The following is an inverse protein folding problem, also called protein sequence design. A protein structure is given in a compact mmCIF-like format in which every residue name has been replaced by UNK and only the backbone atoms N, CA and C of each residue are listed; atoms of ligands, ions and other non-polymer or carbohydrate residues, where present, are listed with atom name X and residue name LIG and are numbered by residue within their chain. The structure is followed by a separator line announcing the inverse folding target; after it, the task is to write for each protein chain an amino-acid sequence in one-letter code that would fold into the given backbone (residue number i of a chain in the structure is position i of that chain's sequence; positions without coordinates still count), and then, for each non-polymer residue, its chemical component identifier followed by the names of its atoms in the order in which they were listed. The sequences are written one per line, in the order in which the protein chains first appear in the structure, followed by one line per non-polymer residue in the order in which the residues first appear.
data_IF_135646625547
#
_entry.id   IF_135646625547
#
_cell.length_a   1.000
_cell.length_b   1.000
_cell.length_c   1.000
_cell.angle_alpha   90.00
_cell.angle_beta   90.00
_cell.angle_gamma   90.00
#
_symmetry.space_group_name_H-M   'P 1'
#
loop_
_entity.id
_entity.type
_entity.pdbx_description
1 polymer ?
#
# COMPACT_ATOMS: atom_id res chain seq x y z
N UNK A 1 1.76 35.40 102.84
CA UNK A 1 2.55 34.71 102.82
C UNK A 1 2.82 33.12 102.14
N UNK A 2 4.09 32.72 101.61
CA UNK A 2 3.87 31.56 100.75
C UNK A 2 3.34 31.61 99.33
N UNK A 3 4.08 32.00 98.48
CA UNK A 3 5.54 31.26 97.52
C UNK A 3 4.54 30.25 96.52
N UNK A 4 4.99 30.33 95.22
CA UNK A 4 4.77 29.69 94.12
C UNK A 4 4.78 29.87 92.67
N UNK A 5 4.94 29.42 91.76
CA UNK A 5 6.31 29.06 91.28
C UNK A 5 6.67 29.89 89.86
N UNK A 6 7.60 29.85 88.94
CA UNK A 6 8.39 30.45 87.82
C UNK A 6 8.19 28.71 87.13
N UNK A 7 8.31 29.36 85.74
CA UNK A 7 8.46 28.16 85.05
C UNK A 7 7.65 28.92 83.48
N UNK A 8 8.38 28.79 81.87
CA UNK A 8 8.92 29.58 81.13
C UNK A 8 7.23 29.69 79.67
N UNK A 9 7.33 30.91 79.18
CA UNK A 9 6.64 31.06 78.23
C UNK A 9 7.92 30.79 76.69
N UNK A 10 7.68 30.27 75.66
CA UNK A 10 8.14 29.59 74.99
C UNK A 10 8.30 30.57 73.63
N UNK A 11 9.65 30.69 72.91
CA UNK A 11 10.00 31.62 71.45
C UNK A 11 9.28 30.41 70.47
N UNK A 12 7.91 31.01 69.76
CA UNK A 12 8.13 30.82 68.45
C UNK A 12 7.37 32.18 67.24
N UNK A 13 8.09 32.65 67.19
CA UNK A 13 8.07 33.05 65.43
C UNK A 13 7.73 32.52 64.33
N UNK A 14 6.52 32.75 63.98
CA UNK A 14 5.90 31.95 62.99
C UNK A 14 5.01 33.00 61.72
N UNK A 15 5.84 33.90 61.32
CA UNK A 15 5.26 34.77 60.69
C UNK A 15 5.88 34.93 59.17
N UNK A 16 6.88 33.94 58.78
CA UNK A 16 7.26 34.30 57.41
C UNK A 16 7.14 33.67 55.94
N UNK A 17 6.21 32.16 55.99
CA UNK A 17 6.11 31.99 54.46
C UNK A 17 4.72 32.06 54.06
N UNK A 18 4.12 33.30 54.48
CA UNK A 18 2.87 33.52 53.80
C UNK A 18 2.70 34.47 53.27
N UNK A 19 3.90 35.40 52.89
CA UNK A 19 3.90 36.27 52.13
C UNK A 19 4.40 36.88 50.60
N UNK A 20 5.64 35.34 50.41
CA UNK A 20 6.68 35.01 49.48
C UNK A 20 5.31 34.59 47.93
N UNK A 21 4.44 33.41 49.16
CA UNK A 21 3.67 32.99 47.89
C UNK A 21 2.61 33.73 46.82
N UNK A 22 2.59 34.87 47.69
CA UNK A 22 1.49 36.20 47.11
C UNK A 22 2.21 36.87 46.10
N UNK A 23 3.21 37.19 46.32
CA UNK A 23 4.69 38.12 45.51
C UNK A 23 4.80 37.41 44.63
N UNK A 24 5.25 35.87 44.64
CA UNK A 24 5.15 35.33 43.02
C UNK A 24 4.07 35.05 42.15
N UNK A 25 2.79 34.86 42.75
CA UNK A 25 1.58 35.15 42.18
C UNK A 25 1.11 36.22 41.01
N UNK A 26 2.05 37.54 41.71
CA UNK A 26 1.87 38.78 41.31
C UNK A 26 3.09 39.00 39.73
N UNK A 27 3.60 38.08 39.91
CA UNK A 27 5.20 38.57 39.07
C UNK A 27 4.46 38.18 37.51
N UNK A 28 4.54 39.09 36.59
CA UNK A 28 4.79 39.44 35.37
C UNK A 28 5.11 38.27 34.66
N UNK A 29 6.28 37.11 35.26
CA UNK A 29 6.33 36.17 34.46
C UNK A 29 5.98 34.76 34.37
N UNK A 30 4.92 35.01 35.96
CA UNK A 30 3.90 33.74 35.65
C UNK A 30 2.74 33.84 34.71
N UNK A 31 1.92 34.96 34.73
CA UNK A 31 1.48 35.48 33.57
C UNK A 31 1.73 35.38 32.02
N UNK A 32 3.28 35.56 31.76
CA UNK A 32 3.92 35.14 30.63
C UNK A 32 4.06 33.62 30.35
N UNK A 33 4.04 32.88 31.58
CA UNK A 33 4.34 31.12 31.12
C UNK A 33 2.66 30.59 31.61
N UNK A 34 1.98 31.41 31.70
CA UNK A 34 0.51 31.06 31.86
C UNK A 34 0.19 30.79 30.48
N UNK A 35 -0.16 32.27 29.81
CA UNK A 35 -0.25 32.76 28.35
C UNK A 35 0.61 32.17 27.35
N UNK A 36 1.66 31.46 27.58
CA UNK A 36 2.64 30.65 26.78
C UNK A 36 2.08 29.38 26.99
N UNK A 37 1.90 28.63 27.82
CA UNK A 37 0.86 27.29 27.96
C UNK A 37 -0.06 27.16 27.42
N UNK A 38 -0.93 28.39 27.61
CA UNK A 38 -1.81 28.42 26.68
C UNK A 38 -2.63 28.44 25.19
N UNK A 39 -1.01 29.17 24.87
CA UNK A 39 -0.74 29.27 23.68
C UNK A 39 0.03 27.74 22.88
N UNK A 40 0.77 27.68 23.77
CA UNK A 40 1.37 25.99 23.69
C UNK A 40 -0.02 24.73 23.36
N UNK A 41 -1.23 25.09 24.18
CA UNK A 41 -2.32 24.35 24.20
C UNK A 41 -3.21 24.70 23.04
N UNK A 42 -3.63 26.00 22.94
CA UNK A 42 -4.02 26.36 21.54
C UNK A 42 -3.48 25.80 20.26
N UNK A 43 -1.97 26.01 20.07
CA UNK A 43 -1.59 25.18 18.99
C UNK A 43 -1.66 23.70 18.90
N UNK A 44 -1.67 23.29 20.38
CA UNK A 44 -1.39 21.54 20.23
C UNK A 44 -2.90 21.60 19.78
N UNK A 45 -3.85 22.00 20.07
CA UNK A 45 -5.26 21.68 19.79
C UNK A 45 -5.44 22.22 18.10
N UNK A 46 -4.65 22.91 17.71
CA UNK A 46 -4.75 23.13 16.63
C UNK A 46 -4.21 22.59 15.21
N UNK A 47 -2.85 22.10 16.07
CA UNK A 47 -1.97 21.34 14.79
C UNK A 47 -2.72 19.72 15.07
N UNK A 48 -2.61 19.33 16.12
CA UNK A 48 -3.62 17.87 16.59
C UNK A 48 -4.65 17.66 16.36
N UNK A 49 -5.79 18.43 16.63
CA UNK A 49 -7.12 18.27 16.23
C UNK A 49 -7.80 19.02 14.90
N UNK A 50 -6.86 19.86 13.88
CA UNK A 50 -6.67 19.52 12.88
C UNK A 50 -6.84 18.13 11.88
N UNK A 51 -6.74 17.06 12.76
CA UNK A 51 -6.95 16.24 12.06
C UNK A 51 -8.07 15.01 12.71
N UNK A 52 -9.26 15.39 13.26
CA UNK A 52 -10.68 15.17 13.30
C UNK A 52 -11.29 15.62 13.84
N UNK A 53 -11.59 16.64 12.93
CA UNK A 53 -12.97 17.52 13.07
C UNK A 53 -13.86 17.70 11.50
N UNK A 54 -12.99 16.50 10.42
CA UNK A 54 -13.68 16.22 8.92
C UNK A 54 -14.71 15.27 9.81
N UNK A 55 -16.33 15.89 9.82
CA UNK A 55 -17.30 14.43 9.69
C UNK A 55 -16.48 13.74 8.35
N UNK A 56 -16.76 11.98 8.80
CA UNK A 56 -16.32 11.36 8.18
C UNK A 56 -16.69 11.53 6.78
N UNK A 57 -16.17 12.19 5.83
CA UNK A 57 -16.67 12.16 4.39
C UNK A 57 -16.96 10.73 3.81
N UNK A 58 -18.15 11.06 3.58
CA UNK A 58 -19.13 9.25 3.08
C UNK A 58 -18.12 8.90 1.56
N UNK A 59 -17.11 8.00 1.71
CA UNK A 59 -16.37 7.62 0.94
C UNK A 59 -17.26 6.44 0.40
N UNK A 60 -18.59 5.68 0.66
CA UNK A 60 -19.01 4.69 0.54
C UNK A 60 -19.29 4.79 -0.98
N UNK A 61 -19.82 5.75 -1.55
CA UNK A 61 -20.00 5.68 -3.03
C UNK A 61 -18.96 5.70 -3.93
N UNK A 62 -17.75 5.64 -3.30
CA UNK A 62 -16.46 6.04 -4.08
C UNK A 62 -15.45 4.77 -3.76
N UNK A 63 -16.19 3.85 -2.81
CA UNK A 63 -15.27 2.92 -2.35
C UNK A 63 -14.58 1.75 -3.44
N UNK A 64 -13.93 1.45 -3.54
CA UNK A 64 -13.31 0.10 -4.79
C UNK A 64 -13.09 -0.97 -4.02
N UNK A 65 -13.59 -0.89 -2.92
CA UNK A 65 -12.86 -2.37 -2.74
C UNK A 65 -14.45 -3.12 -2.27
N UNK A 66 -14.99 -3.61 -3.41
CA UNK A 66 -16.15 -4.53 -3.45
C UNK A 66 -16.00 -5.87 -3.41
N UNK A 67 -16.72 -6.77 -3.54
CA UNK A 67 -16.73 -8.29 -3.21
C UNK A 67 -16.02 -8.47 -5.18
N UNK A 68 -15.83 -9.54 -4.93
CA UNK A 68 -15.17 -10.45 -6.36
C UNK A 68 -16.17 -10.76 -7.19
N UNK A 69 -16.56 -10.41 -8.11
CA UNK A 69 -18.11 -11.02 -9.25
C UNK A 69 -17.68 -12.74 -8.74
N UNK A 70 -19.18 -13.26 -8.17
CA UNK A 70 -19.61 -14.74 -8.00
C UNK A 70 -19.35 -15.88 -9.25
N UNK A 71 -18.89 -15.44 -10.25
CA UNK A 71 -18.02 -16.18 -11.58
C UNK A 71 -17.26 -16.54 -11.27
N UNK A 72 -17.51 -18.40 -10.84
CA UNK A 72 -16.33 -18.87 -10.80
C UNK A 72 -15.14 -18.60 -11.91
N UNK A 73 -15.11 -18.57 -12.66
CA UNK A 73 -14.38 -18.40 -14.33
C UNK A 73 -13.42 -17.58 -13.89
N UNK A 74 -13.98 -16.56 -13.24
CA UNK A 74 -13.09 -15.55 -12.78
C UNK A 74 -12.09 -15.49 -11.73
N UNK A 75 -12.75 -16.46 -10.47
CA UNK A 75 -12.37 -17.05 -9.30
C UNK A 75 -10.69 -17.61 -9.67
N UNK A 76 -11.14 -18.85 -11.06
CA UNK A 76 -10.07 -19.47 -11.43
C UNK A 76 -9.45 -18.47 -12.32
N UNK A 77 -9.49 -17.74 -12.65
CA UNK A 77 -8.38 -17.17 -12.99
C UNK A 77 -7.58 -16.40 -12.77
N UNK A 78 -7.87 -15.49 -11.48
CA UNK A 78 -7.30 -15.12 -10.47
C UNK A 78 -6.65 -16.04 -9.29
N UNK A 79 -6.83 -17.27 -9.55
CA UNK A 79 -6.06 -18.44 -8.69
C UNK A 79 -5.03 -18.83 -9.55
N UNK A 80 -5.44 -19.46 -11.00
CA UNK A 80 -4.10 -19.46 -11.61
C UNK A 80 -2.83 -18.16 -11.96
N UNK A 81 -3.75 -16.87 -12.22
CA UNK A 81 -2.85 -16.09 -12.14
C UNK A 81 -1.86 -15.44 -10.88
N UNK A 82 -2.13 -15.89 -9.86
CA UNK A 82 -1.69 -15.87 -8.10
C UNK A 82 -0.33 -16.58 -8.43
N UNK A 83 -0.73 -17.81 -8.66
CA UNK A 83 0.12 -18.77 -8.86
C UNK A 83 1.20 -18.51 -9.92
N UNK A 84 0.69 -18.21 -11.00
CA UNK A 84 1.88 -17.44 -12.48
C UNK A 84 2.80 -16.69 -11.25
N UNK A 85 2.41 -15.59 -11.14
CA UNK A 85 3.18 -14.48 -10.59
C UNK A 85 3.97 -15.33 -9.22
N UNK A 86 3.20 -15.91 -8.32
CA UNK A 86 4.53 -16.49 -7.38
C UNK A 86 5.62 -17.09 -7.63
N UNK A 87 5.53 -18.02 -8.76
CA UNK A 87 6.12 -18.88 -9.52
C UNK A 87 7.29 -17.91 -10.58
N UNK A 88 6.95 -16.84 -11.13
CA UNK A 88 7.90 -15.97 -11.71
C UNK A 88 8.71 -14.99 -10.48
N UNK A 89 7.91 -14.83 -9.60
CA UNK A 89 8.40 -13.84 -8.48
C UNK A 89 9.99 -14.55 -7.92
N UNK A 90 9.41 -15.59 -7.10
CA UNK A 90 10.03 -16.36 -6.85
C UNK A 90 11.00 -17.16 -7.35
N UNK A 91 11.10 -17.53 -8.35
CA UNK A 91 11.81 -17.66 -9.56
C UNK A 91 12.63 -17.14 -10.06
N UNK A 92 12.44 -16.20 -10.89
CA UNK A 92 13.05 -15.29 -11.34
C UNK A 92 13.67 -13.82 -10.75
N UNK A 93 13.00 -13.29 -9.37
CA UNK A 93 13.45 -12.25 -8.69
C UNK A 93 14.29 -12.46 -7.50
N UNK A 94 15.24 -11.63 -7.05
CA UNK A 94 15.99 -10.48 -8.13
C UNK A 94 16.94 -11.20 -9.39
N UNK A 95 16.92 -12.44 -9.15
CA UNK A 95 17.70 -12.90 -10.18
C UNK A 95 17.25 -14.68 -10.13
N UNK A 96 17.58 -14.90 -11.65
CA UNK A 96 17.45 -16.44 -11.54
C UNK A 96 18.71 -17.41 -11.31
N UNK A 97 18.66 -18.50 -10.81
CA UNK A 97 19.38 -19.51 -10.84
C UNK A 97 19.89 -20.46 -11.22
N UNK A 98 21.33 -21.00 -12.01
CA UNK A 98 21.14 -21.69 -12.73
C UNK A 98 20.62 -22.89 -12.92
N UNK A 99 20.69 -23.84 -11.99
CA UNK A 99 20.06 -24.92 -11.77
C UNK A 99 18.24 -24.52 -11.99
N UNK A 100 17.25 -23.94 -11.98
CA UNK A 100 15.83 -22.91 -11.82
C UNK A 100 15.45 -24.21 -13.31
N UNK A 101 14.28 -23.97 -12.98
CA UNK A 101 13.44 -24.33 -14.27
C UNK A 101 12.52 -23.58 -15.10
N UNK A 102 13.77 -23.30 -16.00
CA UNK A 102 13.56 -22.59 -16.70
C UNK A 102 11.93 -22.76 -18.02
N UNK A 103 12.24 -24.17 -17.83
CA UNK A 103 10.93 -24.80 -19.14
C UNK A 103 9.55 -24.12 -17.91
N UNK A 104 9.25 -24.14 -17.05
CA UNK A 104 8.33 -23.89 -16.35
C UNK A 104 8.47 -22.66 -16.36
N UNK A 105 9.07 -21.62 -15.82
CA UNK A 105 9.25 -20.60 -16.13
C UNK A 105 9.08 -19.58 -17.74
N UNK A 106 9.07 -20.70 -18.56
CA UNK A 106 8.68 -20.02 -20.21
C UNK A 106 7.13 -20.34 -20.39
N UNK A 107 6.54 -21.72 -19.56
CA UNK A 107 5.28 -21.83 -20.12
C UNK A 107 4.42 -20.94 -18.89
N UNK A 108 4.28 -20.58 -17.60
CA UNK A 108 3.79 -19.92 -16.98
C UNK A 108 3.66 -18.16 -17.97
N UNK A 109 5.07 -17.81 -18.21
CA UNK A 109 5.04 -16.07 -18.77
C UNK A 109 4.48 -16.68 -20.40
N UNK A 110 4.50 -17.96 -20.66
CA UNK A 110 3.58 -18.10 -22.26
C UNK A 110 2.38 -18.46 -22.32
N UNK A 111 1.48 -18.37 -20.78
CA UNK A 111 0.54 -18.16 -20.64
C UNK A 111 -0.04 -16.91 -19.95
N UNK A 112 0.05 -16.15 -19.53
CA UNK A 112 0.41 -15.10 -19.29
C UNK A 112 0.23 -13.83 -20.88
N UNK A 113 1.21 -14.26 -21.40
CA UNK A 113 1.25 -13.48 -22.85
C UNK A 113 -0.22 -14.04 -23.85
N UNK A 114 -0.83 -15.33 -23.47
CA UNK A 114 -1.62 -15.75 -24.46
C UNK A 114 -3.20 -15.79 -24.07
N UNK A 115 -3.66 -15.27 -22.89
CA UNK A 115 -4.51 -15.27 -21.97
C UNK A 115 -5.58 -14.21 -22.46
N UNK A 116 -6.60 -14.74 -23.05
CA UNK A 116 -7.91 -13.32 -23.32
C UNK A 116 -8.78 -13.58 -22.44
N UNK A 117 -8.71 -14.20 -20.82
CA UNK A 117 -9.55 -14.23 -19.72
C UNK A 117 -9.41 -12.91 -18.98
N UNK A 118 -7.93 -12.11 -19.25
CA UNK A 118 -7.42 -11.79 -17.62
C UNK A 118 -8.49 -10.12 -17.89
N UNK A 119 -8.71 -9.80 -17.02
CA UNK A 119 -9.29 -8.20 -16.86
C UNK A 119 -8.83 -7.57 -16.14
N UNK A 120 -9.11 -6.33 -15.66
CA UNK A 120 -8.60 -5.30 -15.25
C UNK A 120 -8.46 -5.43 -13.55
N UNK A 121 -9.36 -5.97 -13.00
CA UNK A 121 -10.19 -7.24 -11.74
C UNK A 121 -8.49 -7.99 -12.11
N UNK A 122 -8.56 -9.02 -12.40
CA UNK A 122 -7.66 -9.69 -12.13
C UNK A 122 -6.26 -9.29 -12.41
N UNK A 123 -5.95 -8.43 -12.88
CA UNK A 123 -4.47 -8.03 -13.07
C UNK A 123 -4.81 -7.06 -11.47
N UNK A 124 -5.35 -6.36 -11.58
CA UNK A 124 -5.01 -5.41 -9.80
C UNK A 124 -4.97 -6.29 -8.57
N UNK A 125 -5.77 -7.18 -8.60
CA UNK A 125 -6.38 -8.26 -8.00
C UNK A 125 -4.35 -9.29 -7.68
N UNK A 126 -4.27 -9.36 -8.47
CA UNK A 126 -3.04 -10.61 -8.52
C UNK A 126 -1.69 -10.16 -8.16
N UNK A 127 -1.72 -8.26 -8.85
CA UNK A 127 -0.46 -7.65 -9.24
C UNK A 127 0.72 -8.30 -10.12
N UNK A 128 0.36 -9.03 -10.66
CA UNK A 128 0.88 -9.94 -11.38
C UNK A 128 2.22 -8.77 -12.78
N UNK A 129 1.68 -7.68 -12.72
CA UNK A 129 1.92 -6.32 -13.39
C UNK A 129 3.44 -6.18 -12.97
N UNK A 130 3.16 -5.97 -11.97
CA UNK A 130 4.66 -5.77 -10.88
C UNK A 130 5.99 -6.70 -10.84
N UNK A 131 5.12 -8.25 -10.83
CA UNK A 131 6.42 -8.92 -11.19
C UNK A 131 6.93 -9.10 -12.48
N UNK A 132 6.02 -8.70 -13.21
CA UNK A 132 6.27 -8.85 -14.79
C UNK A 132 7.37 -7.65 -14.95
N UNK A 133 7.25 -6.36 -14.68
CA UNK A 133 7.54 -5.23 -14.59
C UNK A 133 9.17 -5.68 -13.71
N UNK A 134 9.11 -5.80 -12.37
CA UNK A 134 10.32 -6.25 -11.79
C UNK A 134 11.10 -7.13 -12.81
N UNK A 135 10.87 -8.09 -13.30
CA UNK A 135 11.60 -8.94 -14.30
C UNK A 135 12.17 -8.72 -15.56
N UNK A 136 11.04 -7.66 -16.07
CA UNK A 136 11.51 -6.92 -16.99
C UNK A 136 12.42 -5.51 -16.51
N UNK A 137 12.56 -5.25 -15.47
CA UNK A 137 13.81 -3.85 -15.27
C UNK A 137 14.76 -4.70 -14.55
N UNK A 138 15.05 -5.98 -14.79
CA UNK A 138 16.11 -6.69 -14.57
C UNK A 138 17.25 -6.37 -15.34
N UNK A 139 18.49 -6.67 -15.13
CA UNK A 139 19.78 -6.08 -16.30
C UNK A 139 20.17 -4.74 -15.79
N UNK A 140 21.56 -4.63 -16.19
CA UNK A 140 22.76 -3.31 -17.16
C UNK A 140 23.40 -3.71 -15.62
N UNK A 141 24.48 -3.05 -15.40
CA UNK A 141 25.88 -3.29 -14.71
C UNK A 141 25.66 -3.50 -13.57
N UNK A 142 24.78 -3.03 -12.59
CA UNK A 142 24.35 -3.36 -11.13
C UNK A 142 23.69 -4.58 -10.83
N UNK A 143 22.95 -5.02 -12.35
CA UNK A 143 22.69 -6.34 -12.16
C UNK A 143 22.15 -6.91 -13.16
N UNK A 144 23.59 -7.73 -13.56
CA UNK A 144 23.63 -8.41 -14.54
C UNK A 144 22.50 -9.54 -14.41
N UNK A 145 22.12 -10.01 -15.30
CA UNK A 145 21.04 -11.21 -16.01
C UNK A 145 22.00 -12.55 -16.45
N UNK A 146 21.60 -13.28 -16.00
CA UNK A 146 22.89 -14.48 -15.97
C UNK A 146 22.08 -15.34 -17.76
N UNK A 147 23.08 -15.81 -18.25
CA UNK A 147 22.11 -16.95 -19.27
C UNK A 147 20.83 -17.61 -19.17
N UNK A 148 19.80 -16.70 -19.38
CA UNK A 148 18.53 -17.64 -19.54
C UNK A 148 17.99 -17.73 -21.00
N UNK A 149 17.87 -19.65 -20.91
CA UNK A 149 16.74 -19.51 -22.23
C UNK A 149 15.47 -19.08 -22.58
N UNK A 150 14.87 -19.29 -23.57
CA UNK A 150 13.78 -19.00 -24.46
C UNK A 150 13.69 -17.39 -24.09
N UNK A 151 14.69 -16.72 -24.24
CA UNK A 151 14.40 -14.78 -23.98
C UNK A 151 12.92 -14.69 -22.67
N UNK A 152 13.58 -15.09 -21.74
CA UNK A 152 12.71 -15.00 -20.62
C UNK A 152 12.06 -13.57 -20.38
N UNK A 153 13.28 -12.66 -20.57
CA UNK A 153 13.74 -11.28 -19.96
C UNK A 153 13.22 -10.32 -21.07
N UNK A 154 13.82 -10.35 -22.06
CA UNK A 154 12.84 -9.18 -23.19
C UNK A 154 11.53 -10.00 -23.33
N UNK A 155 10.97 -11.23 -23.52
CA UNK A 155 9.50 -11.54 -22.99
C UNK A 155 9.01 -10.66 -22.08
N UNK A 156 9.40 -11.16 -21.32
CA UNK A 156 9.21 -10.32 -19.98
C UNK A 156 8.89 -8.34 -20.28
N UNK A 157 9.67 -7.98 -20.67
CA UNK A 157 9.80 -6.39 -21.54
C UNK A 157 8.71 -5.97 -22.39
N UNK A 158 8.37 -7.40 -23.38
CA UNK A 158 7.63 -6.76 -24.04
C UNK A 158 6.10 -6.85 -23.43
N UNK A 159 6.50 -8.24 -22.86
CA UNK A 159 4.86 -7.94 -21.96
C UNK A 159 4.68 -7.34 -21.11
N UNK A 160 5.45 -6.32 -20.35
CA UNK A 160 5.04 -5.33 -19.55
C UNK A 160 4.86 -4.43 -20.35
N UNK A 161 5.67 -3.75 -21.43
CA UNK A 161 4.90 -2.50 -22.11
C UNK A 161 3.55 -2.90 -23.36
N UNK A 162 2.89 -4.19 -23.36
CA UNK A 162 2.05 -4.14 -23.51
C UNK A 162 0.81 -3.72 -22.58
N UNK A 163 1.05 -4.22 -21.30
CA UNK A 163 0.45 -3.76 -20.49
C UNK A 163 0.00 -2.67 -19.92
N UNK A 164 1.63 -1.91 -19.80
CA UNK A 164 1.63 -0.71 -20.26
C UNK A 164 0.90 0.13 -21.21
N UNK A 165 0.94 0.47 -22.16
CA UNK A 165 0.26 0.52 -23.58
C UNK A 165 -1.21 0.39 -23.51
N UNK A 166 -1.71 -0.78 -22.58
CA UNK A 166 -3.46 -1.20 -22.30
C UNK A 166 -3.83 -0.26 -21.32
N UNK A 167 -2.90 0.45 -20.20
CA UNK A 167 -2.94 0.55 -19.36
C UNK A 167 -3.20 2.01 -18.99
N UNK A 168 -2.08 3.09 -20.13
CA UNK A 168 -2.31 4.02 -20.65
C UNK A 168 -3.53 4.26 -21.46
N UNK A 169 -3.96 3.95 -22.38
CA UNK A 169 -5.42 3.60 -23.26
C UNK A 169 -6.37 4.91 -22.50
N UNK A 170 -6.83 5.83 -22.91
CA UNK A 170 -7.87 7.40 -22.44
C UNK A 170 -8.94 6.20 -21.92
N UNK A 171 -9.62 5.14 -23.00
CA UNK A 171 -10.90 4.25 -22.77
C UNK A 171 -10.67 3.14 -21.08
N UNK A 172 -9.92 3.08 -20.73
CA UNK A 172 -9.80 2.15 -19.65
C UNK A 172 -10.66 2.31 -18.50
N UNK A 173 -11.66 1.60 -18.08
CA UNK A 173 -12.35 1.61 -16.67
C UNK A 173 -11.29 1.59 -15.72
N UNK A 174 -12.44 3.01 -14.55
CA UNK A 174 -11.96 2.90 -13.57
C UNK A 174 -11.98 1.85 -12.85
N UNK A 175 -11.18 1.70 -11.96
CA UNK A 175 -11.43 1.10 -10.68
C UNK A 175 -13.06 0.72 -9.93
N UNK A 176 -13.24 1.88 -9.70
CA UNK A 176 -15.48 1.62 -9.34
C UNK A 176 -15.82 1.60 -10.44
N UNK A 177 -15.71 1.66 -11.92
CA UNK A 177 -16.66 1.09 -13.17
C UNK A 177 -17.04 -0.48 -13.15
N UNK A 178 -18.05 -0.26 -13.16
CA UNK A 178 -18.62 -1.62 -13.49
C UNK A 178 -17.94 -2.49 -13.96
N UNK A 179 -17.77 -1.83 -15.55
CA UNK A 179 -16.77 -2.21 -16.64
C UNK A 179 -15.36 -2.97 -16.30
N UNK A 180 -14.80 -1.76 -15.22
CA UNK A 180 -13.85 -2.76 -14.61
C UNK A 180 -13.31 -4.05 -14.54
N UNK A 181 -14.57 -4.87 -13.96
CA UNK A 181 -14.57 -5.88 -13.70
C UNK A 181 -14.88 -7.06 -14.95
N UNK A 182 -15.48 -6.59 -15.82
CA UNK A 182 -15.23 -7.19 -17.23
C UNK A 182 -14.77 -6.94 -18.41
N UNK A 183 -14.41 -5.87 -18.09
CA UNK A 183 -13.47 -5.72 -19.96
C UNK A 183 -11.93 -6.60 -19.76
N UNK A 184 -11.71 -7.21 -20.91
CA UNK A 184 -10.95 -8.14 -20.79
C UNK A 184 -9.83 -7.87 -21.55
N UNK A 185 -8.68 -7.61 -20.96
CA UNK A 185 -7.65 -7.68 -22.02
C UNK A 185 -7.06 -8.28 -23.21
N UNK A 186 -6.56 -7.56 -24.31
CA UNK A 186 -6.17 -8.60 -25.35
C UNK A 186 -5.22 -8.98 -25.42
N UNK A 187 -4.65 -10.67 -25.19
CA UNK A 187 -3.27 -11.34 -25.28
C UNK A 187 -2.44 -10.44 -26.16
N UNK A 188 -1.42 -10.56 -25.81
CA UNK A 188 -0.30 -10.23 -26.55
C UNK A 188 -0.28 -11.30 -27.82
N UNK A 189 -0.45 -12.64 -27.36
CA UNK A 189 -0.41 -13.97 -28.55
C UNK A 189 -1.66 -14.34 -28.30
N UNK A 190 -1.86 -15.21 -29.52
CA UNK A 190 -2.86 -16.02 -28.90
C UNK A 190 -2.43 -17.69 -28.52
N UNK A 191 -3.36 -18.12 -27.29
CA UNK A 191 -3.19 -19.47 -27.19
C UNK A 191 -3.80 -19.47 -25.79
N UNK A 192 -3.62 -20.68 -24.96
CA UNK A 192 -4.47 -21.42 -23.56
C UNK A 192 -3.77 -21.49 -22.48
N UNK A 193 -4.76 -21.30 -21.39
CA UNK A 193 -4.48 -21.71 -19.99
C UNK A 193 -4.20 -22.49 -19.01
N UNK A 194 -3.54 -22.44 -17.31
CA UNK A 194 -2.73 -23.43 -16.73
C UNK A 194 -3.40 -23.28 -15.55
N UNK A 195 -3.71 -24.41 -15.06
CA UNK A 195 -4.30 -24.48 -13.51
C UNK A 195 -3.27 -24.70 -12.37
N UNK A 196 -4.17 -23.71 -11.51
CA UNK A 196 -3.34 -24.29 -9.87
C UNK A 196 -4.31 -24.15 -8.52
N UNK A 197 -3.97 -25.28 -7.52
CA UNK A 197 -4.93 -25.08 -6.81
C UNK A 197 -5.27 -24.88 -5.19
N UNK A 198 -4.08 -24.60 -4.43
CA UNK A 198 -3.86 -24.61 -2.98
C UNK A 198 -3.35 -22.74 -2.82
N UNK A 199 -3.13 -22.16 -3.40
CA UNK A 199 -2.74 -20.48 -3.06
C UNK A 199 -3.77 -19.69 -3.21
N UNK A 200 -4.75 -19.62 -4.18
CA UNK A 200 -5.72 -19.18 -4.24
C UNK A 200 -6.81 -19.11 -2.65
N UNK A 201 -7.05 -20.45 -2.27
CA UNK A 201 -7.41 -20.77 -1.03
C UNK A 201 -7.18 -19.28 -0.27
N UNK A 202 -5.80 -19.41 0.88
CA UNK A 202 -5.05 -18.43 1.44
C UNK A 202 -5.20 -17.16 0.84
N UNK A 203 -5.00 -16.55 -0.53
CA UNK A 203 -5.63 -15.24 -1.26
C UNK A 203 -6.69 -14.77 -0.84
N UNK A 204 -7.74 -15.53 -1.19
CA UNK A 204 -9.48 -15.14 -0.92
C UNK A 204 -9.44 -15.25 1.14
N UNK A 205 -9.16 -16.04 1.78
CA UNK A 205 -9.28 -15.55 3.45
C UNK A 205 -8.92 -14.33 3.51
N UNK A 206 -7.79 -14.20 3.32
CA UNK A 206 -6.56 -12.54 3.51
C UNK A 206 -7.95 -11.17 2.79
N UNK A 207 -7.79 -11.37 1.38
CA UNK A 207 -8.71 -10.80 1.01
C UNK A 207 -10.34 -10.41 1.10
N UNK A 208 -11.15 -11.59 1.18
CA UNK A 208 -12.51 -11.18 2.28
C UNK A 208 -12.39 -10.13 3.38
N UNK A 209 -11.47 -11.18 4.29
CA UNK A 209 -11.46 -10.51 5.26
C UNK A 209 -10.65 -8.56 5.10
N UNK A 210 -10.24 -8.28 4.58
CA UNK A 210 -10.21 -6.90 4.08
C UNK A 210 -10.92 -6.23 3.59
N UNK A 211 -11.91 -6.65 2.71
CA UNK A 211 -12.86 -6.03 2.18
C UNK A 211 -14.17 -6.10 3.33
N UNK A 212 -14.46 -6.78 3.83
CA UNK A 212 -14.85 -6.72 4.91
C UNK A 212 -15.05 -5.79 5.95
N UNK A 213 -13.92 -5.15 6.51
CA UNK A 213 -13.38 -4.25 6.94
C UNK A 213 -13.75 -3.10 6.39
N UNK A 214 -13.48 -2.42 4.77
CA UNK A 214 -13.27 -1.48 4.18
C UNK A 214 -14.26 -1.48 3.43
N UNK A 215 -15.54 -2.31 4.01
CA UNK A 215 -17.42 -1.91 3.59
C UNK A 215 -17.63 -0.95 4.46
N UNK A 216 -17.69 -1.49 5.79
CA UNK A 216 -17.72 -0.43 7.29
C UNK A 216 -17.12 0.84 7.42
N UNK A 217 -15.74 0.30 6.67
CA UNK A 217 -14.22 1.47 7.06
C UNK A 217 -13.90 2.13 5.86
N UNK A 218 -14.71 2.68 4.83
CA UNK A 218 -14.74 3.51 3.84
C UNK A 218 -13.10 3.88 3.85
N UNK A 219 -11.93 3.41 3.12
CA UNK A 219 -10.38 4.54 3.61
C UNK A 219 -10.88 5.94 2.89
N UNK A 220 -9.86 6.59 3.23
CA UNK A 220 -9.88 8.02 2.85
C UNK A 220 -9.10 8.08 1.49
N UNK A 221 -9.12 8.85 0.17
CA UNK A 221 -8.52 8.81 -1.24
C UNK A 221 -7.04 9.31 -0.33
N UNK A 222 -6.05 8.96 -1.29
CA UNK A 222 -4.71 9.12 -1.17
C UNK A 222 -4.45 10.18 -1.74
N UNK A 223 -5.36 10.43 -3.08
CA UNK A 223 -4.93 12.08 -3.69
C UNK A 223 -6.12 11.59 -4.44
N UNK A 224 -6.71 12.66 -5.23
CA UNK A 224 -7.29 12.72 -6.47
C UNK A 224 -6.95 13.60 -8.20
N UNK A 225 -7.68 12.70 -8.88
CA UNK A 225 -7.30 13.55 -10.35
C UNK A 225 -8.21 13.73 -10.68
N UNK A 226 -8.00 15.47 -11.97
CA UNK A 226 -8.95 15.81 -12.20
C UNK A 226 -9.51 14.51 -13.22
N UNK A 227 -10.96 14.97 -13.95
CA UNK A 227 -11.23 14.14 -14.72
C UNK A 227 -11.33 14.87 -16.14
N UNK A 228 -10.89 14.39 -17.22
CA UNK A 228 -10.54 15.33 -18.37
C UNK A 228 -12.01 14.94 -19.10
N UNK A 229 -12.67 15.59 -19.22
CA UNK A 229 -14.06 15.43 -20.23
C UNK A 229 -13.50 15.58 -21.70
N UNK A 230 -14.26 15.08 -22.54
CA UNK A 230 -14.20 15.24 -24.08
C UNK A 230 -14.67 16.82 -24.87
N UNK A 231 -14.95 17.28 -24.12
CA UNK A 231 -15.65 18.37 -24.46
C UNK A 231 -14.70 19.80 -23.73
N UNK A 232 -13.31 19.79 -24.51
CA UNK A 232 -12.85 21.29 -23.70
C UNK A 232 -13.09 22.73 -23.96
N UNK A 233 -14.04 22.48 -25.32
CA UNK A 233 -14.86 23.87 -25.35
C UNK A 233 -15.95 24.25 -24.45
N UNK A 234 -16.22 23.28 -23.30
CA UNK A 234 -17.37 23.98 -22.75
C UNK A 234 -16.77 24.19 -21.35
N UNK A 235 -15.84 23.59 -20.81
CA UNK A 235 -15.05 24.01 -19.87
C UNK A 235 -14.42 25.21 -19.82
N UNK A 236 -14.75 26.17 -18.82
CA UNK A 236 -13.88 27.26 -18.57
C UNK A 236 -12.32 27.40 -18.63
N UNK A 237 -11.36 28.35 -19.27
CA UNK A 237 -9.95 27.98 -19.46
C UNK A 237 -9.25 27.38 -18.67
N UNK A 238 -9.72 27.14 -17.99
CA UNK A 238 -8.39 26.31 -16.22
C UNK A 238 -9.03 24.70 -15.90
N UNK A 239 -9.82 24.59 -16.60
CA UNK A 239 -10.07 22.99 -15.68
C UNK A 239 -10.78 22.64 -14.46
N UNK A 240 -10.91 21.23 -14.38
CA UNK A 240 -11.67 20.88 -13.12
C UNK A 240 -11.64 21.50 -12.19
N UNK A 241 -10.02 21.95 -11.60
CA UNK A 241 -9.88 22.40 -9.93
C UNK A 241 -9.74 23.82 -10.01
N UNK A 242 -10.59 24.63 -11.30
CA UNK A 242 -11.24 26.27 -11.06
C UNK A 242 -12.51 26.18 -10.95
N UNK A 243 -13.39 24.89 -11.38
CA UNK A 243 -14.26 24.70 -10.81
C UNK A 243 -14.71 24.66 -9.15
N UNK A 244 -13.51 24.23 -8.42
CA UNK A 244 -13.41 24.10 -7.47
C UNK A 244 -12.99 25.13 -6.69
N UNK A 245 -11.87 25.98 -7.13
CA UNK A 245 -10.93 27.02 -6.48
C UNK A 245 -11.70 28.21 -7.89
N UNK A 246 -12.59 29.01 -7.33
CA UNK A 246 -12.80 30.62 -7.63
C UNK A 246 -11.58 31.41 -7.97
N UNK A 247 -10.64 31.36 -8.99
CA UNK A 247 -9.44 31.67 -9.41
C UNK A 247 -8.03 31.04 -9.46
N UNK A 248 -8.45 30.07 -9.55
CA UNK A 248 -7.46 29.57 -10.57
C UNK A 248 -5.70 28.85 -9.50
N UNK A 249 -5.93 29.36 -8.52
CA UNK A 249 -4.56 29.49 -7.71
C UNK A 249 -4.61 27.75 -6.60
N UNK A 250 -4.46 26.79 -7.54
CA UNK A 250 -3.94 25.51 -6.60
C UNK A 250 -2.67 25.87 -5.91
N UNK A 251 -2.51 26.97 -4.90
CA UNK A 251 -1.42 27.02 -4.06
C UNK A 251 -0.95 25.25 -3.71
N UNK A 252 0.75 25.18 -3.78
CA UNK A 252 0.82 24.21 -3.54
C UNK A 252 0.67 24.16 -1.67
N UNK A 253 0.45 22.56 -1.32
CA UNK A 253 -0.13 23.09 0.23
C UNK A 253 -1.37 23.05 1.02
N UNK A 254 -1.83 23.73 -0.08
CA UNK A 254 -3.38 24.18 0.55
C UNK A 254 -4.42 22.85 0.86
N UNK A 255 -4.38 22.77 1.98
CA UNK A 255 -5.74 21.29 2.18
C UNK A 255 -6.92 21.54 1.59
N UNK A 256 -7.32 20.73 0.75
CA UNK A 256 -8.60 20.53 -0.20
C UNK A 256 -9.21 19.65 0.61
N UNK A 257 -10.17 19.61 1.37
CA UNK A 257 -11.74 19.28 2.24
C UNK A 257 -12.31 18.73 1.42
N UNK A 258 -11.67 16.86 1.54
CA UNK A 258 -12.06 15.55 0.81
C UNK A 258 -13.98 15.37 0.48
N UNK A 259 -14.23 16.02 1.57
CA UNK A 259 -15.95 16.20 1.43
C UNK A 259 -16.69 16.95 0.19
N UNK A 260 -15.52 17.94 -0.59
CA UNK A 260 -15.73 18.41 -1.58
C UNK A 260 -15.55 17.95 -2.91
N UNK A 261 -14.31 17.20 -2.75
CA UNK A 261 -14.28 16.08 -3.85
C UNK A 261 -15.32 14.83 -3.90
N UNK A 262 -15.76 14.25 -2.97
CA UNK A 262 -16.06 12.71 -3.10
C UNK A 262 -17.51 13.29 -3.17
N UNK A 263 -18.03 12.79 -4.53
CA UNK A 263 -18.93 12.57 -5.19
C UNK A 263 -19.16 13.80 -5.90
N UNK A 264 -18.05 14.45 -6.38
CA UNK A 264 -17.95 15.24 -7.45
C UNK A 264 -17.36 14.81 -8.93
N UNK A 265 -18.41 14.11 -9.75
CA UNK A 265 -17.90 13.87 -10.99
C UNK A 265 -16.96 14.38 -12.03
N UNK A 266 -16.43 15.72 -11.58
CA UNK A 266 -15.31 16.48 -12.22
C UNK A 266 -13.85 15.88 -11.22
N UNK A 267 -13.66 14.75 -10.64
CA UNK A 267 -12.65 14.23 -9.80
C UNK A 267 -12.54 13.02 -9.30
N UNK A 268 -11.77 12.38 -9.56
CA UNK A 268 -11.32 10.78 -9.64
C UNK A 268 -10.56 10.40 -8.46
N UNK A 269 -10.92 9.45 -7.47
CA UNK A 269 -9.97 9.45 -6.17
C UNK A 269 -9.05 8.28 -6.28
N UNK A 270 -7.96 8.34 -5.60
CA UNK A 270 -7.11 7.50 -6.08
C UNK A 270 -6.80 7.18 -4.36
N UNK A 271 -6.60 5.46 -4.51
CA UNK A 271 -6.73 4.74 -3.24
C UNK A 271 -5.64 3.91 -3.48
N UNK A 272 -5.57 3.56 -1.78
CA UNK A 272 -4.20 2.54 -2.14
C UNK A 272 -4.40 1.23 -2.86
N UNK A 273 -3.49 0.18 -2.81
CA UNK A 273 -3.54 -1.30 -3.17
C UNK A 273 -4.03 -2.08 -1.63
N UNK A 274 -4.66 -2.75 -1.95
CA UNK A 274 -5.75 -3.72 -0.76
C UNK A 274 -4.50 -4.15 0.28
N UNK A 275 -3.27 -4.48 -0.34
CA UNK A 275 -2.72 -5.33 0.81
C UNK A 275 -1.46 -4.40 1.78
N UNK A 276 -2.19 -3.25 1.22
CA UNK A 276 -0.93 -1.42 1.41
C UNK A 276 -2.13 -0.77 2.58
N UNK A 277 -3.84 -1.34 2.63
CA UNK A 277 -4.61 -0.73 3.10
C UNK A 277 -4.31 -1.43 4.70
N UNK A 278 -4.89 -0.33 5.57
CA UNK A 278 -4.64 -0.23 6.85
C UNK A 278 -5.71 -0.94 7.55
N UNK A 279 -5.96 -2.74 7.94
CA UNK A 279 -6.62 -3.58 8.32
C UNK A 279 -6.22 -3.59 9.46
N UNK A 280 -7.09 -3.64 10.80
CA UNK A 280 -6.53 -4.42 11.74
C UNK A 280 -6.24 -5.69 11.69
N UNK A 281 -5.32 -6.61 12.13
CA UNK A 281 -4.80 -8.04 12.15
C UNK A 281 -5.99 -8.50 13.00
N UNK A 282 -6.34 -7.71 14.05
CA UNK A 282 -7.34 -9.09 14.36
C UNK A 282 -8.91 -8.69 14.16
N UNK A 283 -9.11 -8.31 13.12
CA UNK A 283 -9.90 -8.11 12.21
C UNK A 283 -10.82 -9.53 11.86
N UNK A 284 -12.18 -9.77 12.21
CA UNK A 284 -12.91 -10.63 12.23
C UNK A 284 -14.08 -10.23 11.43
N UNK A 285 -14.60 -11.18 10.01
CA UNK A 285 -15.50 -10.79 9.75
C UNK A 285 -16.84 -10.90 10.37
N UNK A 286 -17.87 -10.13 10.41
CA UNK A 286 -19.08 -10.15 11.50
C UNK A 286 -20.03 -11.49 10.57
N UNK A 287 -20.13 -11.57 9.30
CA UNK A 287 -21.04 -12.56 8.57
C UNK A 287 -20.29 -13.79 8.63
N UNK A 288 -19.44 -13.67 8.93
CA UNK A 288 -18.43 -15.43 9.22
C UNK A 288 -18.60 -15.98 10.40
N UNK A 289 -18.91 -17.20 10.67
CA UNK A 289 -18.76 -18.03 11.85
C UNK A 289 -17.94 -17.86 12.63
N UNK A 290 -18.08 -17.69 13.62
CA UNK A 290 -16.99 -17.79 15.00
C UNK A 290 -16.53 -19.10 15.00
N UNK A 291 -15.20 -19.48 14.50
CA UNK A 291 -14.87 -20.33 13.59
C UNK A 291 -13.57 -20.26 15.57
N UNK A 292 -13.60 -21.27 16.46
CA UNK A 292 -12.56 -22.06 17.00
C UNK A 292 -11.80 -22.17 16.92
N UNK A 293 -10.62 -21.21 16.69
CA UNK A 293 -9.28 -22.02 16.27
C UNK A 293 -8.77 -22.64 17.58
N UNK A 294 -8.57 -24.18 16.56
CA UNK A 294 -7.60 -25.10 17.44
C UNK A 294 -6.55 -25.14 17.86
N UNK A 295 -5.98 -25.11 18.56
CA UNK A 295 -4.60 -24.59 19.22
C UNK A 295 -3.45 -24.74 18.03
N UNK A 296 -3.74 -26.45 17.45
CA UNK A 296 -3.44 -27.38 16.97
C UNK A 296 -3.33 -26.75 15.56
N UNK A 297 -4.48 -26.35 14.72
CA UNK A 297 -4.17 -25.96 13.23
C UNK A 297 -3.58 -24.79 13.71
N UNK A 298 -3.46 -23.75 14.73
CA UNK A 298 -2.48 -22.59 14.75
C UNK A 298 -0.77 -22.90 14.46
N UNK A 299 -0.84 -24.43 15.69
CA UNK A 299 0.69 -24.32 15.50
C UNK A 299 1.19 -24.87 13.96
N UNK A 300 0.43 -25.80 13.55
CA UNK A 300 0.36 -26.29 12.16
C UNK A 300 0.64 -25.24 11.09
N UNK A 301 0.40 -24.34 11.09
CA UNK A 301 0.03 -22.93 10.23
C UNK A 301 1.25 -22.21 10.36
N UNK A 302 1.44 -22.09 11.55
CA UNK A 302 3.14 -21.54 12.10
C UNK A 302 4.36 -22.27 11.84
N UNK A 303 4.74 -23.38 12.03
CA UNK A 303 5.71 -23.93 11.36
C UNK A 303 5.66 -23.96 10.10
N UNK A 304 4.41 -24.20 9.14
CA UNK A 304 4.32 -24.04 7.89
C UNK A 304 4.63 -22.96 7.24
N UNK A 305 4.69 -21.63 7.98
CA UNK A 305 5.03 -20.50 7.86
C UNK A 305 6.63 -20.58 8.19
N UNK A 306 7.35 -20.82 9.10
CA UNK A 306 8.66 -20.83 9.13
C UNK A 306 9.17 -21.86 8.39
N UNK A 307 8.64 -23.34 7.91
CA UNK A 307 9.18 -23.66 7.16
C UNK A 307 9.57 -22.60 5.48
N UNK A 308 8.35 -22.48 5.09
CA UNK A 308 8.34 -21.49 3.80
C UNK A 308 9.11 -20.16 3.96
N UNK A 309 9.23 -19.33 5.12
CA UNK A 309 10.23 -18.36 5.12
C UNK A 309 11.37 -19.04 5.39
N UNK A 310 12.01 -20.08 5.97
CA UNK A 310 13.59 -20.67 5.73
C UNK A 310 13.77 -20.74 4.49
N UNK A 311 12.92 -21.48 3.76
CA UNK A 311 13.23 -21.89 2.25
C UNK A 311 13.01 -20.88 1.51
N UNK A 312 12.31 -19.33 1.80
CA UNK A 312 12.82 -18.62 0.89
C UNK A 312 13.84 -17.32 1.27
N UNK A 313 14.29 -17.58 2.52
CA UNK A 313 15.56 -16.50 2.69
C UNK A 313 16.41 -17.67 2.23
N UNK A 314 16.65 -18.97 2.51
CA UNK A 314 17.86 -19.84 1.63
C UNK A 314 17.89 -19.85 0.28
N UNK A 315 16.64 -19.57 -0.38
CA UNK A 315 17.20 -18.91 -2.14
C UNK A 315 17.54 -17.66 -1.84
N UNK A 316 16.72 -16.91 -1.24
CA UNK A 316 17.20 -15.71 -1.35
C UNK A 316 18.81 -15.14 -1.51
N UNK A 317 19.36 -16.00 -0.25
CA UNK A 317 20.34 -15.80 0.27
C UNK A 317 21.70 -16.70 -1.27
N UNK A 318 20.92 -17.20 -2.05
CA UNK A 318 21.61 -18.35 -2.87
C UNK A 318 21.64 -17.42 -3.68
N UNK A 319 20.33 -16.77 -4.23
CA UNK A 319 20.33 -15.42 -5.55
C UNK A 319 21.19 -14.48 -5.35
N UNK A 320 21.69 -13.49 -3.90
CA UNK A 320 22.23 -12.58 -3.53
C UNK A 320 23.60 -12.87 -3.70
N UNK A 321 24.13 -14.24 -3.50
CA UNK A 321 25.49 -14.64 -3.59
C UNK A 321 25.98 -14.87 -5.35
N UNK A 322 24.91 -15.52 -5.89
CA UNK A 322 25.14 -15.67 -7.13
C UNK A 322 24.89 -14.02 -8.10
N UNK A 323 24.40 -13.21 -7.52
CA UNK A 323 24.11 -11.72 -8.16
C UNK A 323 25.80 -11.36 -7.96
N UNK A 324 26.05 -11.07 -6.89
CA UNK A 324 27.60 -10.71 -6.16
C UNK A 324 28.60 -11.40 -7.02
N UNK A 325 28.75 -12.65 -7.66
CA UNK A 325 29.49 -13.92 -8.36
C UNK A 325 29.49 -12.93 -9.86
N UNK A 326 28.17 -12.66 -10.28
CA UNK A 326 27.72 -12.17 -11.97
C UNK A 326 28.64 -10.60 -11.87
N UNK A 327 28.12 -9.47 -11.11
CA UNK A 327 28.82 -8.44 -10.65
C UNK A 327 30.18 -8.35 -10.94
N UNK A 328 30.98 -9.64 -10.27
CA UNK A 328 32.18 -9.56 -10.29
C UNK A 328 32.58 -9.90 -11.68
N UNK A 329 32.32 -10.69 -12.28
CA UNK A 329 32.57 -11.54 -13.42
C UNK A 329 32.31 -10.52 -14.72
N UNK A 330 31.27 -9.21 -14.51
CA UNK A 330 30.99 -8.49 -15.20
C UNK A 330 32.20 -7.06 -15.18
N UNK A 331 32.37 -7.15 -14.50
CA UNK A 331 33.57 -6.46 -13.75
C UNK A 331 35.06 -6.70 -14.37
N UNK A 332 34.86 -7.74 -14.66
CA UNK A 332 36.43 -8.44 -15.06
C UNK A 332 36.39 -7.98 -16.42
N UNK A 333 35.52 -8.97 -17.37
CA UNK A 333 35.33 -8.61 -18.56
C UNK A 333 35.02 -7.62 -19.24
N UNK A 334 35.00 -6.27 -18.44
CA UNK A 334 35.05 -4.89 -18.32
C UNK A 334 36.12 -4.43 -18.23
N UNK A 335 37.21 -4.80 -17.54
CA UNK A 335 38.50 -4.24 -17.23
C UNK A 335 39.53 -4.24 -18.14
N UNK A 336 38.82 -5.91 -18.66
CA UNK A 336 39.95 -6.42 -19.91
C UNK A 336 39.90 -5.44 -21.51
N UNK A 337 38.25 -5.08 -21.11
CA UNK A 337 38.25 -4.41 -22.51
C UNK A 337 39.06 -2.83 -22.21
N UNK A 338 39.50 -2.19 -21.22
CA UNK A 338 40.12 -0.93 -20.99
C UNK A 338 41.70 -1.12 -21.28
N UNK A 339 42.05 -2.19 -21.18
CA UNK A 339 43.23 -2.19 -21.54
C UNK A 339 43.91 -2.58 -23.23
N UNK A 340 43.16 -3.07 -24.19
CA UNK A 340 42.95 -3.34 -25.65
C UNK A 340 42.63 -1.81 -26.13
#
# INVERSE_FOLDING_TARGET
MSQATLLPSECSDYGAPKRILIAFLKSQQVRLFGLFAAFLVAIRIFVLDASTSGAPGDYAATNPWRDLPPDPAVHQTIREVLFIRDTLRDGMLPTSLPDDDYDSYSAVLRSLETRTDLTWLVIQETRVDQTVMAIANRGGYRSPIPEEPYDLHGRAERLHGHWFALASHKDRPDRWDVRFDTTHLPPLLAGHKATADAKYAAYRKRRDRAVSYLKDHPPKPMAWSPVQTDHPDEIAPGGAWEILFHKAIVQAGRKVLGSRLAGNPAFKPIYRDLITERVPYDWVNPDEPVREYAERDHLKEMEAFREESKARQERADRQSKFQEALRVEETLERGDKQEL
#
